data_IF_799293959639
#
_entry.id   IF_799293959639
#
_cell.length_a   1.000
_cell.length_b   1.000
_cell.length_c   1.000
_cell.angle_alpha   90.00
_cell.angle_beta   90.00
_cell.angle_gamma   90.00
#
_symmetry.space_group_name_H-M   'P 1'
#
loop_
_entity.id
_entity.type
_entity.pdbx_description
1 polymer ?
#
# COMPACT_ATOMS: atom_id res chain seq x y z
N UNK A 1 -15.14 -53.45 25.66
CA UNK A 1 -15.85 -51.66 25.66
C UNK A 1 -14.58 -51.35 27.01
N UNK A 2 -13.91 -50.10 26.42
CA UNK A 2 -14.02 -49.26 25.22
C UNK A 2 -12.93 -48.96 25.43
N UNK A 3 -12.23 -48.87 23.85
CA UNK A 3 -11.26 -48.06 23.28
C UNK A 3 -11.42 -46.56 23.93
N UNK A 4 -9.77 -45.86 24.59
CA UNK A 4 -9.55 -44.72 24.48
C UNK A 4 -8.79 -43.78 23.64
N UNK A 5 -9.89 -43.52 22.88
CA UNK A 5 -8.85 -42.49 21.48
C UNK A 5 -8.88 -41.07 22.49
N UNK A 6 -7.00 -41.17 21.83
CA UNK A 6 -6.94 -39.74 21.86
C UNK A 6 -7.11 -39.33 20.91
N UNK A 7 -8.19 -38.43 20.94
CA UNK A 7 -8.28 -36.67 19.75
C UNK A 7 -7.49 -36.02 19.91
N UNK A 8 -6.44 -36.11 19.46
CA UNK A 8 -5.48 -35.22 19.13
C UNK A 8 -5.85 -34.05 18.44
N UNK A 9 -6.17 -32.93 18.80
CA UNK A 9 -6.55 -31.89 18.03
C UNK A 9 -5.34 -31.08 17.54
N UNK A 10 -5.34 -31.24 16.58
CA UNK A 10 -4.30 -30.84 15.62
C UNK A 10 -4.81 -28.92 15.48
N UNK A 11 -4.71 -28.17 15.90
CA UNK A 11 -5.23 -26.92 15.66
C UNK A 11 -4.04 -26.50 14.95
N UNK A 12 -4.00 -26.73 13.57
CA UNK A 12 -3.56 -26.33 12.67
C UNK A 12 -3.71 -24.91 12.57
N UNK A 13 -3.27 -24.02 13.67
CA UNK A 13 -3.47 -22.39 13.54
C UNK A 13 -2.68 -22.10 11.80
N UNK A 14 -3.87 -22.39 10.67
CA UNK A 14 -3.33 -21.18 9.26
C UNK A 14 -2.85 -20.06 9.90
N UNK A 15 -1.56 -20.03 9.94
CA UNK A 15 -1.11 -18.62 10.49
C UNK A 15 -1.41 -18.57 8.64
N UNK A 16 -2.25 -17.63 8.38
CA UNK A 16 -2.17 -16.80 6.93
C UNK A 16 -0.74 -15.99 7.31
N UNK A 17 -0.24 -16.58 6.24
CA UNK A 17 0.97 -15.56 5.96
C UNK A 17 0.45 -13.89 6.01
N UNK A 18 1.10 -13.01 6.51
CA UNK A 18 0.74 -11.62 6.14
C UNK A 18 1.38 -11.42 4.94
N UNK A 19 0.27 -10.95 3.80
CA UNK A 19 0.44 -10.63 2.74
C UNK A 19 0.49 -9.19 2.19
N UNK A 20 1.03 -8.73 1.47
CA UNK A 20 1.02 -7.00 1.45
C UNK A 20 -0.31 -6.42 0.73
N UNK A 21 -1.29 -7.28 -0.02
CA UNK A 21 -2.16 -6.80 -0.56
C UNK A 21 -3.20 -5.94 0.40
N UNK A 22 -3.52 -5.50 1.65
CA UNK A 22 -4.17 -5.05 2.53
C UNK A 22 -3.78 -3.86 2.54
N UNK A 23 -2.02 -3.61 2.74
CA UNK A 23 -1.87 -2.22 2.28
C UNK A 23 -2.23 -1.33 1.15
N UNK A 24 -2.44 -1.87 0.18
CA UNK A 24 -2.66 -1.35 -1.28
C UNK A 24 -4.62 -1.60 -1.24
N UNK A 25 -4.72 -1.88 0.09
CA UNK A 25 -6.39 -2.51 0.14
C UNK A 25 -7.12 -3.25 -0.97
N UNK A 26 -6.27 -4.14 -1.60
CA UNK A 26 -6.56 -4.67 -2.31
C UNK A 26 -6.88 -6.39 -2.14
N UNK A 27 -7.54 -7.32 -2.39
CA UNK A 27 -8.31 -8.68 -1.86
C UNK A 27 -8.50 -9.48 -3.36
N UNK A 28 -7.88 -10.87 -3.00
CA UNK A 28 -7.98 -11.52 -4.90
C UNK A 28 -6.45 -11.95 -4.89
N UNK A 29 -6.50 -12.86 -5.45
CA UNK A 29 -5.34 -13.14 -6.19
C UNK A 29 -4.71 -12.30 -7.20
N UNK A 30 -3.68 -11.35 -6.70
CA UNK A 30 -3.01 -10.22 -7.11
C UNK A 30 -2.10 -10.89 -8.11
N UNK A 31 -1.81 -10.31 -9.30
CA UNK A 31 -0.69 -10.19 -10.08
C UNK A 31 0.28 -9.25 -9.87
N UNK A 32 -0.59 -8.06 -10.18
CA UNK A 32 -0.07 -6.49 -10.70
C UNK A 32 -1.11 -5.44 -10.41
N UNK A 33 -0.41 -3.94 -9.60
CA UNK A 33 -1.57 -3.06 -9.57
C UNK A 33 -0.48 -1.89 -10.50
N UNK A 34 -1.40 -1.17 -11.66
CA UNK A 34 -1.35 0.49 -11.92
C UNK A 34 -2.10 0.74 -11.08
N UNK A 35 -2.05 2.12 -10.94
CA UNK A 35 -2.45 3.23 -10.32
C UNK A 35 -2.30 4.34 -11.05
N UNK A 36 -3.25 4.99 -12.09
CA UNK A 36 -3.33 6.05 -13.21
C UNK A 36 -4.23 7.62 -12.28
N UNK A 37 -3.13 7.94 -12.12
CA UNK A 37 -3.51 9.56 -11.05
C UNK A 37 -3.57 10.26 -12.71
N UNK A 38 -4.61 11.20 -12.62
CA UNK A 38 -5.20 12.25 -13.62
C UNK A 38 -5.77 13.60 -12.71
N UNK A 39 -4.71 14.64 -13.39
CA UNK A 39 -5.03 15.90 -13.06
C UNK A 39 -4.92 16.60 -14.06
N UNK A 40 -6.25 17.06 -14.45
CA UNK A 40 -7.02 18.15 -15.78
C UNK A 40 -6.05 17.59 -16.83
N UNK A 41 -6.21 16.09 -16.83
CA UNK A 41 -5.26 15.87 -18.29
C UNK A 41 -3.85 15.79 -17.76
N UNK A 42 -3.37 16.14 -16.71
CA UNK A 42 -2.20 15.45 -16.42
C UNK A 42 -1.80 14.06 -15.54
N UNK A 43 -1.06 13.37 -16.52
CA UNK A 43 -1.52 12.09 -15.94
C UNK A 43 -0.25 11.08 -15.53
N UNK A 44 0.11 10.67 -14.68
CA UNK A 44 1.58 9.76 -14.17
C UNK A 44 0.60 8.33 -13.36
N UNK A 45 1.60 7.75 -13.38
CA UNK A 45 1.07 6.21 -12.93
C UNK A 45 2.00 5.72 -11.51
N UNK A 46 1.76 4.80 -10.71
CA UNK A 46 2.37 4.24 -9.99
C UNK A 46 1.82 2.49 -10.21
N UNK A 47 3.42 1.21 -10.45
CA UNK A 47 3.20 0.28 -10.53
C UNK A 47 3.43 -0.87 -9.79
N UNK A 48 2.88 -1.59 -9.31
CA UNK A 48 3.27 -2.88 -8.02
C UNK A 48 2.80 -4.10 -8.48
N UNK A 49 4.27 -4.77 -8.46
CA UNK A 49 3.98 -6.41 -8.59
C UNK A 49 3.58 -7.31 -7.55
N UNK A 50 3.29 -8.04 -7.23
CA UNK A 50 3.49 -9.42 -6.21
C UNK A 50 3.32 -10.64 -6.93
N UNK A 51 4.04 -11.55 -6.33
CA UNK A 51 4.36 -12.49 -5.74
C UNK A 51 2.77 -13.60 -5.99
N UNK A 52 2.85 -14.76 -6.22
CA UNK A 52 1.87 -15.84 -5.65
C UNK A 52 1.21 -15.81 -4.38
N UNK A 53 2.16 -15.53 -3.15
CA UNK A 53 1.40 -15.73 -2.11
C UNK A 53 0.83 -14.16 -1.80
N UNK A 54 1.02 -13.56 -2.72
CA UNK A 54 0.38 -11.82 -2.65
C UNK A 54 1.92 -10.16 -1.98
N UNK A 55 2.55 -11.26 -1.82
CA UNK A 55 4.19 -10.23 -1.40
C UNK A 55 4.54 -9.41 -2.76
N UNK A 56 4.64 -7.98 -2.19
CA UNK A 56 5.30 -7.20 -2.71
C UNK A 56 6.47 -7.07 -3.52
N UNK A 57 6.88 -7.09 -4.66
CA UNK A 57 7.81 -7.40 -5.18
C UNK A 57 8.30 -6.21 -6.18
N UNK A 58 8.17 -6.07 -6.55
CA UNK A 58 8.40 -4.88 -7.68
C UNK A 58 7.54 -3.54 -7.30
N UNK A 59 8.41 -2.25 -7.73
CA UNK A 59 7.39 -0.97 -7.31
C UNK A 59 8.47 -0.43 -8.65
N UNK A 60 7.19 0.54 -9.96
CA UNK A 60 7.82 0.77 -10.83
C UNK A 60 8.48 0.03 -12.02
N UNK A 61 8.77 -0.55 -11.57
CA UNK A 61 9.55 -1.82 -12.42
C UNK A 61 11.37 -2.08 -12.01
N UNK A 62 11.17 -1.50 -10.27
CA UNK A 62 12.18 -2.05 -9.90
C UNK A 62 11.99 -3.18 -8.47
N UNK A 63 13.07 -4.04 -8.25
CA UNK A 63 12.67 -4.50 -7.35
C UNK A 63 12.86 -3.89 -5.80
N UNK A 64 12.16 -4.91 -5.20
CA UNK A 64 12.03 -3.46 -3.88
C UNK A 64 12.59 -4.34 -2.72
N UNK A 65 13.09 -3.89 -2.34
CA UNK A 65 14.42 -3.79 -1.02
C UNK A 65 13.58 -3.49 0.52
N UNK A 66 12.64 -4.71 1.02
CA UNK A 66 12.15 -4.50 2.23
C UNK A 66 12.68 -5.25 3.56
N UNK A 67 12.19 -5.11 4.72
CA UNK A 67 12.38 -5.81 6.02
C UNK A 67 10.97 -6.14 6.44
N UNK A 68 11.10 -6.79 7.02
CA UNK A 68 9.44 -7.78 7.25
C UNK A 68 9.76 -7.88 9.20
N UNK A 69 8.46 -7.22 9.96
CA UNK A 69 8.21 -7.47 10.94
C UNK A 69 8.31 -9.01 11.31
N UNK A 70 8.31 -9.56 12.49
CA UNK A 70 8.24 -10.96 13.09
C UNK A 70 6.77 -11.80 12.83
N UNK A 71 5.46 -10.59 12.18
CA UNK A 71 4.33 -10.82 11.93
C UNK A 71 4.21 -11.07 10.25
N UNK A 72 5.65 -11.05 9.50
CA UNK A 72 5.73 -11.37 8.29
C UNK A 72 5.43 -9.92 7.07
N UNK A 73 4.63 -9.13 8.41
CA UNK A 73 4.19 -7.59 7.33
C UNK A 73 5.90 -6.73 7.28
N UNK A 74 5.44 -5.57 5.74
CA UNK A 74 6.88 -5.10 5.66
C UNK A 74 7.13 -4.07 6.59
N UNK A 75 7.95 -3.59 7.21
CA UNK A 75 8.32 -2.59 8.45
C UNK A 75 9.27 -1.78 8.20
N UNK A 76 9.95 -1.94 6.63
CA UNK A 76 10.52 -1.00 6.44
C UNK A 76 10.98 -1.09 4.49
N UNK A 77 10.68 -0.31 3.62
CA UNK A 77 11.40 -0.41 2.40
C UNK A 77 12.01 0.46 2.00
N UNK A 78 13.38 0.53 1.20
CA UNK A 78 14.38 0.85 0.46
C UNK A 78 13.67 1.54 -1.16
N UNK A 79 13.98 2.52 -1.17
CA UNK A 79 14.27 2.89 -2.65
C UNK A 79 15.47 3.50 -3.49
N UNK A 80 15.86 3.26 -4.58
CA UNK A 80 16.69 3.79 -4.82
C UNK A 80 16.20 4.80 -6.30
N UNK A 81 15.78 6.13 -6.34
CA UNK A 81 15.38 6.69 -7.55
C UNK A 81 16.12 8.05 -7.64
N UNK A 82 16.21 8.03 -8.91
CA UNK A 82 17.10 9.02 -9.96
C UNK A 82 16.40 10.08 -9.39
N UNK A 83 17.35 11.31 -9.00
CA UNK A 83 16.84 12.93 -8.81
C UNK A 83 16.71 13.86 -9.64
N UNK A 84 15.30 14.78 -9.53
CA UNK A 84 14.91 15.04 -10.79
C UNK A 84 15.97 16.05 -11.83
N UNK A 85 17.01 16.93 -10.67
CA UNK A 85 18.01 17.45 -11.82
C UNK A 85 18.74 16.55 -12.41
N UNK A 86 18.94 15.08 -12.16
CA UNK A 86 20.29 14.51 -13.11
C UNK A 86 19.59 12.40 -12.66
N UNK A 87 19.80 12.48 -13.95
CA UNK A 87 19.17 11.23 -14.13
C UNK A 87 20.63 10.27 -13.93
N UNK A 88 21.57 10.21 -13.86
CA UNK A 88 22.61 9.90 -13.58
C UNK A 88 23.42 10.17 -12.18
N UNK A 89 22.79 10.44 -11.12
CA UNK A 89 22.29 10.72 -9.98
C UNK A 89 21.04 10.20 -8.94
N UNK A 90 21.68 9.59 -8.23
CA UNK A 90 20.26 8.53 -7.25
C UNK A 90 20.45 9.38 -5.60
N UNK A 91 19.20 9.46 -5.65
CA UNK A 91 18.70 9.59 -3.87
C UNK A 91 18.39 8.13 -3.54
N UNK A 92 18.54 7.63 -2.21
CA UNK A 92 18.13 6.76 -1.10
C UNK A 92 16.94 7.43 -0.68
N UNK A 93 15.71 6.71 -0.77
CA UNK A 93 14.71 7.02 0.26
C UNK A 93 14.35 6.00 0.66
N UNK A 94 14.25 5.69 2.27
CA UNK A 94 14.26 4.85 3.62
C UNK A 94 12.60 4.96 4.20
N UNK A 95 11.71 3.75 4.01
CA UNK A 95 10.29 4.14 4.28
C UNK A 95 10.21 3.19 5.71
N UNK A 96 9.56 3.43 6.57
CA UNK A 96 9.29 2.55 7.54
C UNK A 96 7.94 2.70 8.45
N UNK A 97 7.09 1.83 8.11
CA UNK A 97 6.08 1.47 7.99
C UNK A 97 5.05 0.98 9.90
N UNK A 98 3.88 1.68 9.88
CA UNK A 98 3.57 1.76 11.15
C UNK A 98 1.94 1.11 10.90
N UNK A 99 1.56 0.11 11.41
CA UNK A 99 0.46 -0.75 11.71
C UNK A 99 -0.63 -0.43 13.22
N UNK A 100 -1.88 -0.67 12.77
CA UNK A 100 -2.70 -0.45 13.64
C UNK A 100 -2.76 -1.87 14.33
N UNK A 101 -3.87 -2.33 14.91
CA UNK A 101 -4.16 -3.68 15.69
C UNK A 101 -5.02 -4.67 14.68
N UNK A 102 -5.81 -4.00 13.35
CA UNK A 102 -6.21 -5.07 12.57
C UNK A 102 -5.28 -5.08 11.36
N UNK A 103 -3.63 -4.54 11.63
CA UNK A 103 -2.57 -4.48 10.28
C UNK A 103 -2.81 -3.84 9.59
N UNK A 104 -3.28 -2.33 9.44
CA UNK A 104 -3.34 -1.35 8.34
C UNK A 104 -2.16 -0.13 8.51
N UNK A 105 -1.68 0.13 7.95
CA UNK A 105 -0.76 0.72 7.19
C UNK A 105 -1.71 1.95 8.33
N UNK A 106 -1.03 2.62 9.03
CA UNK A 106 -1.68 3.58 9.75
C UNK A 106 -0.67 5.14 9.77
N UNK A 107 0.83 4.56 9.44
CA UNK A 107 1.75 5.66 9.55
C UNK A 107 2.73 5.60 8.32
N UNK A 108 3.47 6.18 7.89
CA UNK A 108 4.81 5.75 6.81
C UNK A 108 5.37 7.06 7.73
N UNK A 109 6.76 6.75 7.99
CA UNK A 109 7.94 8.12 8.21
C UNK A 109 9.10 7.76 7.11
N UNK A 110 9.04 8.75 6.10
CA UNK A 110 10.03 8.50 5.20
C UNK A 110 11.34 9.55 5.22
N UNK A 111 12.58 8.94 4.86
CA UNK A 111 14.09 10.18 4.90
C UNK A 111 14.27 9.79 3.58
N UNK A 112 14.64 10.69 2.83
CA UNK A 112 15.70 11.15 1.74
C UNK A 112 16.82 12.16 1.56
N UNK A 113 17.82 11.90 1.80
CA UNK A 113 19.21 12.21 2.27
C UNK A 113 18.76 13.40 3.18
N UNK A 114 19.03 14.72 3.32
CA UNK A 114 18.63 15.42 4.74
C UNK A 114 16.55 16.02 4.88
N UNK A 115 15.97 15.29 4.01
CA UNK A 115 14.54 15.19 3.83
C UNK A 115 13.96 14.65 4.60
N UNK A 116 13.11 14.77 5.22
CA UNK A 116 12.00 14.04 6.08
C UNK A 116 10.45 14.16 6.09
N UNK A 117 9.49 13.20 5.63
CA UNK A 117 8.47 13.13 5.87
C UNK A 117 7.58 12.00 6.52
N UNK A 118 6.20 12.21 6.81
CA UNK A 118 5.42 11.61 7.89
C UNK A 118 4.10 11.69 7.11
N UNK A 119 3.83 10.38 6.38
CA UNK A 119 2.50 10.27 5.88
C UNK A 119 1.58 9.38 7.36
N UNK A 120 0.31 9.89 7.27
CA UNK A 120 -0.74 8.99 8.60
C UNK A 120 -1.74 8.71 7.27
N UNK A 121 -2.72 7.81 7.82
CA UNK A 121 -3.47 6.99 7.02
C UNK A 121 -4.93 6.91 7.92
N UNK A 122 -6.07 7.30 8.10
CA UNK A 122 -7.28 6.47 8.84
C UNK A 122 -8.37 5.93 7.74
N UNK A 123 -9.10 5.00 8.22
CA UNK A 123 -9.98 3.89 7.40
C UNK A 123 -11.02 4.34 8.22
N UNK A 124 -12.52 3.86 7.36
CA UNK A 124 -13.35 3.78 7.46
C UNK A 124 -13.71 2.45 8.36
N UNK A 125 -15.08 2.00 9.01
CA UNK A 125 -15.24 0.59 9.52
C UNK A 125 -14.96 -0.40 8.58
N UNK A 126 -15.57 -0.11 7.34
CA UNK A 126 -15.18 -1.47 5.99
C UNK A 126 -13.33 -1.32 5.65
N UNK A 127 -12.83 -0.26 6.21
CA UNK A 127 -11.55 -0.74 5.94
C UNK A 127 -11.23 0.52 4.64
N UNK A 128 -11.88 0.89 4.32
CA UNK A 128 -11.50 1.89 2.57
C UNK A 128 -10.90 3.46 3.55
N UNK A 129 -9.67 3.53 2.66
CA UNK A 129 -8.95 4.90 3.19
C UNK A 129 -9.88 6.58 3.01
N UNK A 130 -9.79 6.94 4.15
CA UNK A 130 -11.17 7.69 4.27
C UNK A 130 -10.26 9.71 4.30
N UNK A 131 -9.06 9.43 4.88
CA UNK A 131 -7.70 10.51 4.47
C UNK A 131 -6.54 10.18 4.48
N UNK A 132 -5.88 10.75 3.98
CA UNK A 132 -4.29 10.54 4.23
C UNK A 132 -3.71 12.29 4.23
N UNK A 133 -2.87 12.33 5.36
CA UNK A 133 -2.11 13.44 5.71
C UNK A 133 -0.67 12.97 5.37
N UNK A 134 -0.37 14.32 4.82
CA UNK A 134 1.31 14.26 4.50
C UNK A 134 1.74 15.62 5.38
N UNK A 135 2.94 15.28 5.87
CA UNK A 135 3.69 16.24 6.68
C UNK A 135 4.75 16.45 6.57
N UNK A 136 5.31 17.41 5.81
CA UNK A 136 6.86 17.34 5.40
C UNK A 136 7.49 18.72 5.95
N UNK A 137 8.05 18.89 6.48
CA UNK A 137 8.42 20.35 7.01
C UNK A 137 7.84 21.21 8.08
N UNK A 138 6.87 20.41 8.63
CA UNK A 138 5.68 21.21 9.05
C UNK A 138 4.53 21.78 8.60
N UNK A 139 4.63 21.42 6.94
CA UNK A 139 3.47 21.88 6.09
C UNK A 139 2.75 20.65 5.69
N UNK A 140 1.48 20.80 6.45
CA UNK A 140 0.62 19.42 6.13
C UNK A 140 -0.91 19.95 4.78
N UNK A 141 -0.76 18.70 3.96
CA UNK A 141 -1.58 18.54 3.38
C UNK A 141 -2.46 17.24 3.08
N UNK A 142 -3.96 17.75 3.32
CA UNK A 142 -4.96 16.72 4.12
C UNK A 142 -5.39 15.84 2.52
N UNK A 143 -5.95 14.60 2.34
CA UNK A 143 -5.88 14.45 0.62
C UNK A 143 -7.30 13.47 1.76
N UNK A 144 -8.31 13.75 0.63
CA UNK A 144 -9.86 12.74 1.31
C UNK A 144 -10.26 11.96 0.22
N UNK A 145 -10.92 11.16 0.25
CA UNK A 145 -11.01 9.91 -1.25
C UNK A 145 -12.91 9.33 -1.32
N UNK A 146 -13.02 10.32 -2.35
CA UNK A 146 -14.73 9.19 -2.85
C UNK A 146 -14.37 8.28 -3.49
N UNK A 147 -15.18 7.32 -3.53
CA UNK A 147 -14.51 5.64 -4.16
C UNK A 147 -16.12 5.84 -5.19
N UNK A 148 -15.86 5.63 -6.52
CA UNK A 148 -16.62 5.66 -7.55
C UNK A 148 -17.00 4.14 -7.88
N UNK A 149 -16.27 3.44 -8.14
CA UNK A 149 -16.00 1.84 -8.98
C UNK A 149 -15.53 0.83 -7.85
N UNK A 150 -15.88 -0.62 -7.94
CA UNK A 150 -15.53 -1.50 -7.47
C UNK A 150 -15.55 -2.63 -8.49
N UNK A 151 -14.50 -3.61 -8.58
CA UNK A 151 -14.78 -5.09 -9.18
C UNK A 151 -15.34 -5.94 -8.00
N UNK A 152 -15.54 -6.90 -9.16
CA UNK A 152 -15.92 -8.71 -8.61
C UNK A 152 -14.90 -9.11 -6.62
N UNK A 153 -14.07 -8.69 -6.61
CA UNK A 153 -13.64 -8.89 -5.52
C UNK A 153 -13.64 -7.78 -4.18
N UNK A 154 -14.08 -6.42 -5.03
CA UNK A 154 -14.84 -5.32 -4.15
C UNK A 154 -13.41 -4.66 -3.59
N UNK A 155 -12.45 -4.31 -5.00
CA UNK A 155 -11.19 -3.72 -5.08
C UNK A 155 -11.82 -2.48 -5.49
N UNK A 156 -11.15 -1.30 -5.08
CA UNK A 156 -11.51 -0.19 -5.46
C UNK A 156 -11.23 -0.06 -7.27
N UNK A 157 -11.92 0.35 -8.46
CA UNK A 157 -11.44 0.76 -9.52
C UNK A 157 -11.05 2.14 -10.01
N UNK A 158 -12.07 2.89 -9.59
CA UNK A 158 -11.81 4.39 -9.83
C UNK A 158 -12.44 4.80 -8.56
N UNK A 159 -11.74 6.13 -8.05
CA UNK A 159 -11.97 6.91 -7.35
C UNK A 159 -11.53 8.62 -7.47
N UNK A 160 -12.03 9.12 -6.42
CA UNK A 160 -11.61 10.80 -6.49
C UNK A 160 -10.85 11.10 -5.32
N UNK A 161 -9.53 11.81 -5.78
CA UNK A 161 -9.05 11.99 -4.38
C UNK A 161 -9.31 13.87 -4.56
N UNK A 162 -9.23 14.42 -3.20
CA UNK A 162 -9.49 15.74 -2.77
C UNK A 162 -8.29 16.24 -1.60
N UNK A 163 -7.64 17.11 -2.12
CA UNK A 163 -6.76 17.73 -1.74
C UNK A 163 -7.28 18.99 -0.78
N UNK A 164 -7.07 19.15 0.61
CA UNK A 164 -7.62 20.22 0.75
C UNK A 164 -6.78 21.56 0.99
N UNK A 165 -6.00 22.12 -0.12
CA UNK A 165 -5.36 23.25 -0.18
C UNK A 165 -5.99 23.57 -1.92
N UNK A 166 -6.76 22.78 -2.61
CA UNK A 166 -6.96 22.21 -3.69
C UNK A 166 -8.67 22.38 -3.85
N UNK A 167 -9.03 23.42 -4.73
CA UNK A 167 -10.44 23.69 -5.24
C UNK A 167 -10.84 21.91 -6.19
N UNK A 168 -10.05 21.73 -6.67
CA UNK A 168 -9.99 20.29 -8.28
C UNK A 168 -9.64 19.15 -7.74
N UNK A 169 -10.13 17.72 -7.98
CA UNK A 169 -10.31 16.78 -8.07
C UNK A 169 -9.26 16.01 -8.61
N UNK A 170 -8.81 15.06 -8.02
CA UNK A 170 -7.81 14.36 -8.87
C UNK A 170 -8.33 12.75 -9.17
N UNK A 171 -8.53 12.16 -10.29
CA UNK A 171 -9.49 11.15 -10.62
C UNK A 171 -8.15 9.37 -10.94
N UNK A 172 -8.58 8.97 -9.83
CA UNK A 172 -7.39 8.17 -9.72
C UNK A 172 -8.36 6.47 -10.26
N UNK A 173 -7.67 6.17 -11.40
CA UNK A 173 -7.78 4.60 -11.60
C UNK A 173 -7.21 3.39 -11.45
N UNK A 174 -7.34 2.24 -11.17
CA UNK A 174 -6.68 1.29 -10.97
C UNK A 174 -6.47 -0.04 -12.04
N UNK A 175 -5.59 -0.24 -13.25
CA UNK A 175 -5.71 -1.85 -13.87
C UNK A 175 -5.23 -2.49 -12.48
N UNK A 176 -5.85 -3.85 -12.31
CA UNK A 176 -5.55 -4.94 -11.29
C UNK A 176 -5.55 -5.97 -12.31
N UNK A 177 -4.58 -6.71 -12.23
CA UNK A 177 -4.06 -7.85 -12.83
C UNK A 177 -4.02 -8.93 -11.77
N UNK A 178 -4.99 -10.14 -12.28
CA UNK A 178 -4.97 -10.99 -11.71
C UNK A 178 -4.36 -12.25 -11.88
N UNK A 179 -4.02 -12.92 -11.06
CA UNK A 179 -3.53 -14.62 -11.11
C UNK A 179 -4.19 -15.24 -12.07
N UNK A 180 -4.33 -16.27 -13.22
CA UNK A 180 -5.14 -16.57 -13.19
C UNK A 180 -5.18 -18.43 -12.55
#
# INVERSE_FOLDING_TARGET
MKSVSFVLFFFMSLICKANDLPMFCLAGPIDSLCVVMDDAGLEWQNEYTFDSDGSLIEIDGDEVDCERDSAGRISSITLIEATEDDEDTYTTIKMRLFYDKSGRVVRVEAVSGDEQWVQTYAYDSSGHLTEQCYNMNGVEEVRTYTYLKHDRFGNWTERLEKLKSMDQTIRQCRNIIYLE
#
